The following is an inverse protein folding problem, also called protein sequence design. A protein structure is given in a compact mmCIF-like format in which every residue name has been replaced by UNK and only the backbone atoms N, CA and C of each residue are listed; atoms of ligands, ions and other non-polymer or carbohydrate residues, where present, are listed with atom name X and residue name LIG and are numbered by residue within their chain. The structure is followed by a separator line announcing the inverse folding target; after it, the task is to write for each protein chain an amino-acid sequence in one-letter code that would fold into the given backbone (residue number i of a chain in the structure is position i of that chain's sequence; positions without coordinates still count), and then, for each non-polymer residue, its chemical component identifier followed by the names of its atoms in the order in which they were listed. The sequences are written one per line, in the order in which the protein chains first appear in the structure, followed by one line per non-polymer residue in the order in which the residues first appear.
data_IF_738593172843
#
_entry.id   IF_738593172843
#
_cell.length_a   1.000
_cell.length_b   1.000
_cell.length_c   1.000
_cell.angle_alpha   90.00
_cell.angle_beta   90.00
_cell.angle_gamma   90.00
#
_symmetry.space_group_name_H-M   'P 1'
#
loop_
_entity.id
_entity.type
_entity.pdbx_description
1 polymer ?
#
# COMPACT_ATOMS: atom_id res chain seq x y z
N UNK A 1 -15.69 16.20 -5.93
CA UNK A 1 -14.75 15.54 -5.10
C UNK A 1 -15.74 14.29 -4.29
N UNK A 2 -16.32 14.17 -3.84
CA UNK A 2 -17.24 12.98 -3.49
C UNK A 2 -16.74 11.31 -4.67
N UNK A 3 -17.39 11.83 -5.58
CA UNK A 3 -17.31 10.50 -6.83
C UNK A 3 -15.74 10.07 -6.54
N UNK A 4 -14.54 10.64 -6.91
CA UNK A 4 -13.43 10.45 -6.59
C UNK A 4 -12.85 9.69 -5.71
N UNK A 5 -13.22 9.94 -4.43
CA UNK A 5 -13.43 9.60 -2.74
C UNK A 5 -13.94 8.64 -2.90
N UNK A 6 -15.06 8.44 -3.78
CA UNK A 6 -15.80 6.99 -3.11
C UNK A 6 -15.06 5.90 -4.49
N UNK A 7 -14.10 6.64 -5.42
CA UNK A 7 -13.23 5.45 -6.52
C UNK A 7 -12.45 5.23 -5.37
N UNK A 8 -11.65 6.12 -5.16
CA UNK A 8 -10.36 5.69 -3.71
C UNK A 8 -10.39 4.84 -3.35
N UNK A 9 -11.71 5.00 -2.41
CA UNK A 9 -12.37 3.80 -1.11
C UNK A 9 -12.35 2.44 -1.78
N UNK A 10 -13.01 2.20 -3.17
CA UNK A 10 -13.20 0.77 -3.64
C UNK A 10 -11.55 0.46 -4.29
N UNK A 11 -11.02 1.31 -4.66
CA UNK A 11 -9.57 0.95 -5.24
C UNK A 11 -8.49 0.46 -4.04
N UNK A 12 -8.70 1.52 -2.83
CA UNK A 12 -7.86 0.95 -2.20
C UNK A 12 -8.05 -0.48 -1.21
N UNK A 13 -9.47 -0.77 -1.19
CA UNK A 13 -10.24 -2.13 -0.81
C UNK A 13 -9.76 -3.04 -1.60
N UNK A 14 -9.74 -2.85 -2.82
CA UNK A 14 -9.28 -4.36 -3.75
C UNK A 14 -7.62 -4.07 -3.94
N UNK A 15 -7.30 -3.13 -3.81
CA UNK A 15 -5.20 -3.05 -3.59
C UNK A 15 -4.89 -3.86 -2.05
N UNK A 16 -5.55 -3.22 -0.89
CA UNK A 16 -5.27 -4.34 0.18
C UNK A 16 -5.86 -5.64 0.41
N UNK A 17 -6.99 -6.28 -0.63
CA UNK A 17 -7.03 -7.14 -0.70
C UNK A 17 -6.43 -8.37 -1.17
N UNK A 18 -6.16 -7.66 -2.47
CA UNK A 18 -4.92 -8.17 -3.29
C UNK A 18 -2.97 -8.67 -2.47
N UNK A 19 -3.16 -7.45 -1.85
CA UNK A 19 -1.99 -7.55 -1.43
C UNK A 19 -2.17 -8.43 0.40
N UNK A 20 -3.18 -8.88 1.03
CA UNK A 20 -3.57 -9.64 1.68
C UNK A 20 -3.67 -11.14 1.46
N UNK A 21 -4.23 -11.28 -0.04
CA UNK A 21 -3.96 -13.04 -0.73
C UNK A 21 -2.38 -13.39 -0.67
N UNK A 22 -1.52 -11.92 -1.57
CA UNK A 22 -0.40 -12.42 -2.18
C UNK A 22 0.51 -12.55 -0.41
N UNK A 23 0.32 -11.81 0.81
CA UNK A 23 0.90 -12.37 1.93
C UNK A 23 0.49 -13.57 2.80
N UNK A 24 -0.59 -14.12 2.30
CA UNK A 24 -1.43 -15.50 3.12
C UNK A 24 -0.99 -16.18 2.32
N UNK A 25 -0.28 -16.12 0.96
CA UNK A 25 -0.14 -17.43 -0.03
C UNK A 25 1.02 -17.46 0.49
N UNK A 26 2.12 -16.52 0.53
CA UNK A 26 3.86 -16.35 0.80
C UNK A 26 3.82 -17.06 2.18
N UNK A 27 2.93 -16.41 3.29
CA UNK A 27 3.43 -17.23 5.10
C UNK A 27 2.82 -18.80 4.68
N UNK A 28 1.50 -19.15 3.66
CA UNK A 28 1.72 -20.59 3.89
C UNK A 28 2.89 -21.51 3.26
N UNK A 29 3.78 -21.09 2.34
CA UNK A 29 5.23 -21.43 2.11
C UNK A 29 6.31 -21.26 2.59
N UNK A 30 6.54 -20.26 4.37
CA UNK A 30 7.23 -19.32 4.87
C UNK A 30 7.48 -20.95 5.81
N UNK A 31 8.81 -21.15 5.86
CA UNK A 31 9.25 -22.26 6.97
C UNK A 31 8.68 -21.44 8.35
N UNK A 32 7.97 -22.72 9.41
CA UNK A 32 7.94 -21.83 10.74
C UNK A 32 8.73 -21.48 11.62
N UNK A 33 9.74 -21.34 11.38
CA UNK A 33 11.04 -20.80 12.20
C UNK A 33 11.10 -19.07 12.46
N UNK A 34 10.36 -18.80 12.14
CA UNK A 34 10.45 -17.17 12.21
C UNK A 34 9.52 -16.92 13.41
N UNK A 35 9.83 -16.68 14.26
CA UNK A 35 9.57 -15.86 15.55
C UNK A 35 7.95 -15.04 15.69
N UNK A 36 7.39 -15.21 16.84
CA UNK A 36 6.13 -13.98 16.51
C UNK A 36 6.60 -12.64 16.57
N UNK A 37 7.33 -12.22 14.98
CA UNK A 37 7.30 -10.93 15.11
C UNK A 37 6.32 -9.81 14.76
N UNK A 38 5.50 -9.02 15.04
CA UNK A 38 4.28 -9.12 14.57
C UNK A 38 4.58 -8.20 13.04
N UNK A 39 4.15 -8.70 12.04
CA UNK A 39 3.94 -8.34 10.77
C UNK A 39 3.74 -6.84 10.79
N UNK A 40 4.28 -5.96 10.17
CA UNK A 40 4.04 -4.38 9.68
C UNK A 40 2.83 -5.09 9.37
N UNK A 41 1.87 -3.42 9.44
CA UNK A 41 0.52 -3.59 8.65
C UNK A 41 0.75 -3.24 7.28
N UNK A 42 -0.35 -3.88 6.37
CA UNK A 42 -0.12 -3.47 4.92
C UNK A 42 -1.08 -2.03 4.78
N UNK A 43 -0.54 -0.99 4.18
CA UNK A 43 -0.86 0.17 4.05
C UNK A 43 -0.36 0.50 2.55
N UNK A 44 -1.44 1.47 2.13
CA UNK A 44 -1.47 1.84 0.87
C UNK A 44 -1.59 3.36 0.65
N UNK A 45 -1.27 4.21 -0.09
CA UNK A 45 -1.23 5.74 -0.02
C UNK A 45 -2.24 5.90 -1.41
N UNK A 46 -3.24 6.60 -1.37
CA UNK A 46 -3.93 7.59 -2.35
C UNK A 46 -4.03 9.13 -2.44
N UNK A 47 -3.74 9.39 -3.84
CA UNK A 47 -3.87 11.07 -3.97
C UNK A 47 -5.31 11.31 -4.26
N UNK A 48 -6.58 12.08 -4.27
CA UNK A 48 -7.42 12.50 -4.52
C UNK A 48 -7.14 13.85 -5.08
N UNK A 49 -7.85 14.53 -6.22
CA UNK A 49 -7.38 15.51 -7.04
C UNK A 49 -8.45 15.64 -7.50
N UNK A 50 -9.09 17.56 -6.84
CA UNK A 50 -9.75 18.30 -7.86
C UNK A 50 -9.67 19.33 -8.24
N UNK A 51 -8.91 19.62 -9.34
CA UNK A 51 -8.62 21.22 -9.61
C UNK A 51 -7.13 21.80 -8.73
N UNK A 52 -7.02 22.72 -8.12
CA UNK A 52 -5.84 23.22 -7.33
C UNK A 52 -5.98 22.07 -6.09
N UNK A 53 -6.93 21.21 -5.46
CA UNK A 53 -7.20 21.05 -4.37
C UNK A 53 -6.56 19.32 -4.53
N UNK A 54 -5.60 18.63 -3.53
CA UNK A 54 -5.41 17.87 -3.50
C UNK A 54 -5.15 16.86 -2.44
N UNK A 55 -5.73 16.01 -1.95
CA UNK A 55 -5.97 14.93 -0.38
C UNK A 55 -5.31 13.66 -0.73
N UNK A 56 -4.40 13.23 0.46
CA UNK A 56 -3.91 11.91 0.51
C UNK A 56 -4.84 11.97 1.34
N UNK A 57 -4.31 10.53 1.21
CA UNK A 57 -5.12 9.63 2.25
C UNK A 57 -4.40 7.89 2.42
N UNK A 58 -4.29 7.28 3.52
CA UNK A 58 -3.70 5.78 3.67
C UNK A 58 -5.41 5.06 4.13
N UNK A 59 -4.66 3.68 3.09
CA UNK A 59 -5.71 2.95 3.58
C UNK A 59 -5.05 1.96 4.04
N UNK A 60 -5.86 1.10 4.81
CA UNK A 60 -5.73 -0.17 6.18
C UNK A 60 -6.25 -0.61 5.98
N UNK A 61 -6.38 -2.09 6.73
CA UNK A 61 -7.00 -2.87 7.70
C UNK A 61 -6.86 -3.10 8.33
N UNK A 62 -7.86 -3.26 9.35
CA UNK A 62 -8.02 -3.63 11.06
C UNK A 62 -8.73 -4.46 10.94
N UNK A 63 -8.58 -5.64 11.38
CA UNK A 63 -9.54 -7.24 11.48
C UNK A 63 -10.00 -7.34 9.94
N UNK A 64 -10.80 -7.24 9.75
CA UNK A 64 -11.64 -7.63 8.49
C UNK A 64 -12.28 -6.25 7.39
N UNK A 65 -12.10 -4.83 8.40
CA UNK A 65 -12.74 -3.83 8.08
C UNK A 65 -11.43 -3.35 7.28
N UNK A 66 -11.58 -2.55 6.34
CA UNK A 66 -11.20 -1.78 5.48
C UNK A 66 -11.32 -0.10 5.80
N UNK A 67 -10.19 0.57 6.17
CA UNK A 67 -10.22 1.73 6.84
C UNK A 67 -9.59 2.68 5.76
N UNK A 68 -9.80 3.97 5.76
CA UNK A 68 -9.54 5.50 5.03
C UNK A 68 -9.30 6.40 5.43
N UNK A 69 -7.87 6.70 5.59
CA UNK A 69 -7.89 8.03 6.49
C UNK A 69 -7.65 9.13 5.83
N UNK A 70 -8.21 10.58 6.39
CA UNK A 70 -7.02 11.58 5.49
C UNK A 70 -5.89 11.78 6.44
N UNK A 71 -4.71 11.95 5.70
CA UNK A 71 -3.64 12.54 6.26
C UNK A 71 -3.42 13.98 5.69
N UNK A 72 -3.47 14.73 4.85
CA UNK A 72 -3.63 15.99 4.81
C UNK A 72 -3.87 16.25 3.50
N UNK A 73 -4.70 17.52 3.18
CA UNK A 73 -4.82 18.66 1.89
C UNK A 73 -3.72 19.42 1.84
N UNK A 74 -3.89 19.71 0.28
CA UNK A 74 -3.03 20.71 -0.25
C UNK A 74 -3.83 21.99 -0.91
N UNK A 75 -3.47 22.92 -1.31
CA UNK A 75 -4.02 23.89 -2.06
C UNK A 75 -2.93 24.59 -2.85
N UNK A 76 -2.85 23.70 -4.02
CA UNK A 76 -1.81 24.42 -5.01
C UNK A 76 -1.62 25.06 -5.72
N UNK A 77 -2.40 26.38 -5.54
CA UNK A 77 -2.26 27.57 -6.01
C UNK A 77 -1.58 28.75 -5.02
N UNK A 78 -0.26 28.43 -4.18
CA UNK A 78 0.51 28.92 -3.44
C UNK A 78 1.43 28.34 -3.73
N UNK A 79 2.27 28.50 -3.86
CA UNK A 79 3.82 28.07 -3.97
C UNK A 79 4.39 27.20 -3.05
N UNK A 80 3.64 27.85 -1.69
CA UNK A 80 4.26 26.95 -0.39
C UNK A 80 3.62 25.54 -0.54
N UNK A 81 2.41 25.72 -0.33
CA UNK A 81 1.88 24.11 -0.57
C UNK A 81 2.04 23.38 -1.80
N UNK A 82 2.41 24.14 -2.78
CA UNK A 82 2.57 23.20 -4.15
C UNK A 82 3.90 22.66 -3.76
N UNK A 83 4.92 23.42 -3.01
CA UNK A 83 6.13 22.78 -2.96
C UNK A 83 6.41 21.35 -1.83
N UNK A 84 5.01 22.01 -0.96
CA UNK A 84 5.35 21.00 0.33
C UNK A 84 4.36 19.50 -0.28
N UNK A 85 3.14 19.50 -1.00
CA UNK A 85 2.48 18.48 -2.18
C UNK A 85 3.84 17.47 -2.96
N UNK A 86 4.68 18.54 -3.29
CA UNK A 86 5.25 17.70 -4.10
C UNK A 86 6.33 17.14 -3.34
N UNK A 87 7.13 17.39 -2.16
CA UNK A 87 7.73 17.03 -1.61
C UNK A 87 7.14 15.87 -0.40
N UNK A 88 5.41 15.69 0.24
CA UNK A 88 5.37 14.66 -0.01
C UNK A 88 5.07 13.62 -0.84
N UNK A 89 4.47 13.94 -1.62
CA UNK A 89 4.50 12.81 -2.95
C UNK A 89 5.99 11.94 -3.35
N UNK A 90 7.09 12.52 -3.32
CA UNK A 90 8.72 12.59 -3.08
C UNK A 90 8.83 11.23 -1.83
N UNK A 91 8.37 11.87 -1.24
CA UNK A 91 8.66 11.13 0.17
C UNK A 91 7.91 9.27 -0.06
N UNK A 92 6.40 9.43 -0.55
CA UNK A 92 5.72 8.26 -0.77
C UNK A 92 6.14 7.46 -1.93
N UNK A 93 6.17 8.16 -3.35
CA UNK A 93 7.44 7.41 -4.25
C UNK A 93 8.61 6.84 -3.63
N UNK A 94 9.61 7.57 -2.87
CA UNK A 94 10.63 6.62 -2.28
C UNK A 94 9.93 5.40 -1.25
N UNK A 95 9.30 5.48 -0.54
CA UNK A 95 8.44 4.34 0.55
C UNK A 95 8.59 3.48 -0.63
N UNK A 96 7.65 3.89 -1.88
CA UNK A 96 7.35 2.98 -2.73
C UNK A 96 8.27 1.79 -3.00
N UNK A 97 9.05 2.57 -4.07
CA UNK A 97 10.26 2.13 -4.37
C UNK A 97 11.12 0.82 -3.58
N UNK A 98 11.56 1.84 -2.28
CA UNK A 98 12.41 0.59 -1.65
C UNK A 98 11.60 0.18 -0.10
N UNK A 99 10.87 0.57 0.32
CA UNK A 99 10.02 -0.32 1.35
C UNK A 99 9.08 -1.09 0.80
N UNK A 100 7.76 -0.64 0.14
CA UNK A 100 6.89 -1.28 -0.50
C UNK A 100 7.33 -2.14 -1.43
N UNK A 101 8.20 -2.03 -2.55
CA UNK A 101 8.37 -2.70 -3.55
C UNK A 101 9.62 -4.08 -3.10
N UNK A 102 10.23 -3.34 -1.92
CA UNK A 102 10.90 -4.67 -1.18
C UNK A 102 10.55 -5.80 -0.71
N UNK A 103 9.20 -5.30 0.42
CA UNK A 103 8.18 -6.41 1.07
C UNK A 103 7.25 -7.00 -0.22
N UNK A 104 7.02 -6.67 -1.27
CA UNK A 104 6.35 -7.31 -2.01
C UNK A 104 7.10 -8.26 -3.25
N UNK A 105 8.67 -8.31 -3.61
CA UNK A 105 9.28 -8.36 -4.08
C UNK A 105 9.74 -9.84 -3.13
N UNK A 106 10.42 -9.36 -1.73
CA UNK A 106 10.35 -10.92 -0.69
C UNK A 106 9.23 -12.06 -1.11
N UNK A 107 7.92 -11.34 -0.61
CA UNK A 107 6.60 -12.44 -1.01
C UNK A 107 6.20 -12.95 -2.10
N UNK A 108 6.73 -12.74 -3.24
CA UNK A 108 6.60 -13.15 -4.64
C UNK A 108 7.95 -14.10 -4.97
N UNK A 109 9.12 -13.79 -4.11
CA UNK A 109 10.10 -14.75 -4.46
C UNK A 109 10.47 -16.01 -3.58
N UNK A 110 9.31 -15.90 -2.83
CA UNK A 110 9.08 -16.93 -1.92
C UNK A 110 7.70 -17.96 -2.47
N UNK A 111 6.91 -17.77 -3.21
CA UNK A 111 6.33 -18.45 -3.85
C UNK A 111 6.80 -18.50 -5.05
N UNK A 112 7.76 -17.85 -5.86
CA UNK A 112 7.91 -18.65 -7.29
C UNK A 112 9.13 -19.81 -6.74
N UNK A 113 9.86 -19.50 -5.74
CA UNK A 113 10.83 -20.87 -5.10
C UNK A 113 10.03 -22.14 -4.92
N UNK A 114 8.84 -22.27 -3.95
CA UNK A 114 8.40 -23.28 -3.64
C UNK A 114 7.56 -23.67 -5.12
N UNK A 115 6.99 -22.82 -6.07
CA UNK A 115 6.27 -23.57 -7.18
C UNK A 115 7.44 -24.31 -7.92
N UNK A 116 8.80 -23.62 -7.94
CA UNK A 116 9.91 -24.63 -8.52
C UNK A 116 10.31 -25.63 -7.97
N UNK A 117 10.30 -26.05 -6.85
CA UNK A 117 10.47 -26.78 -6.22
C UNK A 117 9.85 -28.09 -6.38
N UNK A 118 7.77 -27.64 -6.42
CA UNK A 118 7.09 -28.72 -6.91
C UNK A 118 6.90 -29.10 -8.11
N UNK A 119 7.83 -28.05 -9.02
CA UNK A 119 8.01 -28.77 -10.48
C UNK A 119 9.16 -29.73 -10.69
N UNK A 120 9.83 -29.76 -9.88
CA UNK A 120 10.98 -30.45 -9.83
C UNK A 120 10.78 -32.36 -9.12
N UNK A 121 9.45 -32.02 -8.24
CA UNK A 121 8.98 -33.31 -8.09
C UNK A 121 8.42 -33.99 -9.07
#
# INVERSE_FOLDING_TARGET
MVGAQNQAVVDGACALNILRDLKLTAITYMPRTSTDQPRPRQILFSVVTEGPIHELWVHYQIDEAYHMTLLRIWRTTTVKEAKEFVQALGKILEWGVYDFRTAVLKELTVIETMLRERRME
#
